data_IF_279230386168
#
_entry.id   IF_279230386168
#
_cell.length_a   1.000
_cell.length_b   1.000
_cell.length_c   1.000
_cell.angle_alpha   90.00
_cell.angle_beta   90.00
_cell.angle_gamma   90.00
#
_symmetry.space_group_name_H-M   'P 1'
#
loop_
_entity.id
_entity.type
_entity.pdbx_description
1 polymer ?
#
# COMPACT_ATOMS: atom_id res chain seq x y z
N UNK A 1 22.58 43.95 -90.52
CA UNK A 1 23.37 42.94 -91.40
C UNK A 1 24.42 42.29 -90.05
N UNK A 2 23.87 40.79 -89.76
CA UNK A 2 24.80 39.56 -89.01
C UNK A 2 23.76 38.68 -89.04
N UNK A 3 23.97 37.82 -89.16
CA UNK A 3 23.05 36.08 -89.09
C UNK A 3 23.60 35.65 -88.00
N UNK A 4 22.65 34.98 -87.70
CA UNK A 4 22.79 33.24 -87.13
C UNK A 4 22.10 32.71 -86.09
N UNK A 5 20.92 32.45 -86.67
CA UNK A 5 20.50 30.99 -86.30
C UNK A 5 21.09 29.79 -85.17
N UNK A 6 19.58 29.20 -84.82
CA UNK A 6 19.31 28.08 -84.26
C UNK A 6 19.96 27.85 -82.86
N UNK A 7 19.16 27.14 -81.87
CA UNK A 7 19.43 25.93 -80.80
C UNK A 7 18.08 25.50 -80.43
N UNK A 8 17.77 24.42 -81.06
CA UNK A 8 16.58 23.46 -80.34
C UNK A 8 17.00 23.36 -79.38
N UNK A 9 16.44 23.13 -78.04
CA UNK A 9 16.34 22.65 -76.80
C UNK A 9 15.25 22.44 -75.70
N UNK A 10 14.38 20.85 -76.08
CA UNK A 10 13.66 20.50 -75.64
C UNK A 10 13.74 20.48 -74.03
N UNK A 11 13.23 20.86 -73.03
CA UNK A 11 13.06 21.22 -71.64
C UNK A 11 11.48 20.31 -71.12
N UNK A 12 11.71 19.18 -70.59
CA UNK A 12 10.59 18.81 -69.79
C UNK A 12 9.73 19.64 -69.28
N UNK A 13 8.44 19.89 -69.31
CA UNK A 13 7.56 19.91 -68.33
C UNK A 13 7.73 19.37 -66.91
N UNK A 14 8.59 19.45 -65.89
CA UNK A 14 8.00 18.50 -64.83
C UNK A 14 7.67 19.41 -63.65
N UNK A 15 6.22 19.13 -63.94
CA UNK A 15 5.12 20.02 -62.79
C UNK A 15 5.90 20.01 -61.67
N UNK A 16 6.90 20.48 -60.75
CA UNK A 16 7.11 20.92 -59.42
C UNK A 16 5.97 20.58 -58.75
N UNK A 17 5.11 19.90 -58.44
CA UNK A 17 4.28 19.70 -57.40
C UNK A 17 5.12 20.06 -55.89
N UNK A 18 4.74 21.77 -55.33
CA UNK A 18 5.51 22.04 -54.28
C UNK A 18 4.02 21.21 -52.96
N UNK A 19 4.27 20.38 -52.26
CA UNK A 19 3.28 20.43 -51.39
C UNK A 19 2.93 21.54 -50.96
N UNK A 20 1.79 22.14 -50.70
CA UNK A 20 2.38 23.28 -49.45
C UNK A 20 2.16 22.38 -47.95
N UNK A 21 3.51 22.23 -47.68
CA UNK A 21 3.27 22.47 -46.27
C UNK A 21 2.37 23.32 -45.29
N UNK A 22 2.04 23.42 -44.94
CA UNK A 22 0.68 24.17 -44.27
C UNK A 22 1.55 24.22 -43.07
N UNK A 23 1.89 25.54 -42.89
CA UNK A 23 2.44 26.32 -41.74
C UNK A 23 1.07 25.99 -40.95
N UNK A 24 0.74 25.01 -40.03
CA UNK A 24 0.27 25.16 -39.02
C UNK A 24 0.74 26.42 -37.98
N UNK A 25 0.29 27.37 -37.72
CA UNK A 25 0.65 28.73 -37.16
C UNK A 25 0.23 27.49 -35.40
N UNK A 26 1.60 27.67 -34.63
CA UNK A 26 0.80 26.91 -33.64
C UNK A 26 -0.16 27.94 -32.88
N UNK A 27 -1.31 27.41 -32.54
CA UNK A 27 -2.38 27.76 -31.62
C UNK A 27 -1.87 28.09 -30.26
N UNK A 28 -1.99 29.41 -30.13
CA UNK A 28 -1.33 29.77 -28.87
C UNK A 28 -2.68 30.12 -28.58
N UNK A 29 -3.12 29.07 -27.88
CA UNK A 29 -4.40 29.21 -27.09
C UNK A 29 -3.44 29.65 -25.54
N UNK A 30 -4.05 31.10 -25.37
CA UNK A 30 -3.26 31.46 -24.15
C UNK A 30 -3.38 30.47 -23.00
N UNK A 31 -2.17 30.62 -22.29
CA UNK A 31 -2.50 30.03 -20.87
C UNK A 31 -3.07 30.52 -20.25
N UNK A 32 -4.22 30.20 -19.93
CA UNK A 32 -5.36 30.92 -18.84
C UNK A 32 -4.50 31.46 -17.52
N UNK A 33 -3.95 32.31 -17.33
CA UNK A 33 -3.52 33.46 -15.96
C UNK A 33 -4.10 32.96 -15.49
N UNK A 34 -4.02 32.00 -14.32
CA UNK A 34 -4.79 31.62 -12.95
C UNK A 34 -4.88 32.21 -12.55
N UNK A 35 -5.22 33.52 -11.73
CA UNK A 35 -4.61 34.24 -10.75
C UNK A 35 -4.44 34.10 -9.64
N UNK A 36 -3.07 34.29 -8.95
CA UNK A 36 -2.68 33.87 -8.27
C UNK A 36 -2.26 34.66 -7.10
N UNK A 37 -2.54 33.87 -5.57
CA UNK A 37 -1.76 34.59 -4.61
C UNK A 37 -0.63 34.25 -3.57
N UNK A 38 -0.38 34.71 -2.73
CA UNK A 38 0.21 34.17 -1.49
C UNK A 38 -0.34 33.39 -0.36
N UNK A 39 -0.03 32.78 0.25
CA UNK A 39 -0.47 32.37 1.62
C UNK A 39 0.95 32.36 2.63
N UNK A 40 0.66 33.27 3.44
CA UNK A 40 1.58 33.10 5.04
C UNK A 40 0.47 32.24 6.06
N UNK A 41 1.84 31.49 6.54
CA UNK A 41 1.47 30.26 7.37
C UNK A 41 2.13 30.35 8.58
N UNK A 42 1.57 30.80 9.39
CA UNK A 42 2.09 31.00 10.67
C UNK A 42 1.83 29.96 11.37
N UNK A 43 3.03 28.68 11.71
CA UNK A 43 2.55 27.45 12.06
C UNK A 43 3.81 27.08 13.19
N UNK A 44 3.00 26.06 14.15
CA UNK A 44 3.88 25.92 15.43
C UNK A 44 3.20 24.13 15.44
N UNK A 45 3.95 23.29 15.34
CA UNK A 45 5.16 23.64 15.76
C UNK A 45 6.34 23.88 14.71
N UNK A 46 7.98 24.12 15.29
CA UNK A 46 8.38 24.36 13.59
C UNK A 46 8.84 22.59 12.98
N UNK A 47 9.28 22.25 11.96
CA UNK A 47 9.14 21.35 10.97
C UNK A 47 8.16 20.75 10.24
N UNK A 48 6.86 21.73 10.78
CA UNK A 48 5.50 21.39 10.33
C UNK A 48 5.43 21.47 8.89
N UNK A 49 5.09 20.14 8.23
CA UNK A 49 4.60 20.02 6.77
C UNK A 49 3.44 20.36 6.39
N UNK A 50 3.43 21.75 5.28
CA UNK A 50 2.47 21.86 5.07
C UNK A 50 1.90 21.45 3.59
N UNK A 51 0.59 21.03 3.13
CA UNK A 51 0.35 20.87 1.90
C UNK A 51 -1.12 21.85 1.32
N UNK A 52 -1.19 21.85 0.16
CA UNK A 52 -2.37 22.66 -0.51
C UNK A 52 -2.81 21.82 -1.36
N UNK A 53 -4.14 21.62 -1.22
CA UNK A 53 -5.20 20.73 -1.82
C UNK A 53 -4.53 19.30 -2.40
N UNK A 54 -3.78 18.80 -1.34
CA UNK A 54 -3.03 17.42 -1.32
C UNK A 54 -1.43 17.29 -1.89
N UNK A 55 -1.01 18.63 -2.35
CA UNK A 55 0.30 19.23 -2.56
C UNK A 55 1.47 19.46 -2.19
N UNK A 56 2.45 18.61 -1.32
CA UNK A 56 3.23 19.48 -0.47
C UNK A 56 3.64 20.95 -0.79
N UNK A 57 3.90 21.62 0.08
CA UNK A 57 4.46 22.81 -0.16
C UNK A 57 5.31 23.53 0.19
N UNK A 58 5.84 23.47 1.39
CA UNK A 58 6.76 22.87 2.24
C UNK A 58 6.39 22.56 3.66
N UNK A 59 7.85 23.32 4.29
CA UNK A 59 7.67 22.73 5.74
C UNK A 59 7.85 24.50 6.43
N UNK A 60 7.40 24.56 7.49
CA UNK A 60 7.93 25.73 8.62
C UNK A 60 8.95 25.78 9.28
N UNK A 61 9.67 26.71 8.68
CA UNK A 61 11.04 27.01 8.81
C UNK A 61 11.13 27.20 10.68
N UNK A 62 12.63 27.58 10.89
CA UNK A 62 13.08 27.90 12.32
C UNK A 62 12.46 29.51 12.58
N UNK A 63 11.97 30.13 11.66
CA UNK A 63 10.94 31.23 11.76
C UNK A 63 9.36 31.10 12.10
N UNK A 64 8.96 30.12 12.19
CA UNK A 64 7.61 29.50 12.26
C UNK A 64 6.49 30.08 11.44
N UNK A 65 7.25 30.80 10.19
CA UNK A 65 6.24 30.76 8.95
C UNK A 65 7.12 30.35 7.93
N UNK A 66 5.53 29.66 7.36
CA UNK A 66 5.93 29.51 5.99
C UNK A 66 5.51 30.30 5.00
N UNK A 67 5.88 30.66 3.91
CA UNK A 67 5.67 31.63 2.80
C UNK A 67 5.13 30.79 1.45
N UNK A 68 4.18 30.98 1.06
CA UNK A 68 3.68 29.93 -0.52
C UNK A 68 3.13 30.58 -1.84
N UNK A 69 4.24 30.96 -2.58
CA UNK A 69 3.85 32.17 -3.88
C UNK A 69 2.77 30.49 -4.69
N UNK A 70 2.17 31.38 -5.57
CA UNK A 70 1.44 31.23 -6.72
C UNK A 70 0.03 29.64 -6.26
N UNK A 71 -0.52 29.95 -5.31
CA UNK A 71 -1.45 29.81 -5.06
C UNK A 71 -2.81 30.28 -5.98
N UNK A 72 -3.15 29.59 -6.43
CA UNK A 72 -4.54 29.88 -7.16
C UNK A 72 -5.53 30.56 -6.37
N UNK A 73 -6.26 31.38 -6.63
CA UNK A 73 -7.30 32.26 -6.11
C UNK A 73 -8.03 31.71 -5.92
N UNK A 74 -9.47 31.76 -4.96
CA UNK A 74 -9.79 30.47 -4.44
C UNK A 74 -10.04 30.22 -2.98
N UNK A 75 -11.04 29.17 -3.11
CA UNK A 75 -10.58 28.20 -1.30
C UNK A 75 -9.85 26.89 -2.08
N UNK A 76 -9.36 26.89 -0.87
CA UNK A 76 -7.86 25.66 -0.71
C UNK A 76 -8.62 24.89 0.39
N UNK A 77 -8.12 23.61 0.32
CA UNK A 77 -7.77 22.62 1.15
C UNK A 77 -6.31 22.83 1.85
N UNK A 78 -5.59 23.29 3.05
CA UNK A 78 -4.56 23.08 4.10
C UNK A 78 -4.77 22.27 4.68
N UNK A 79 -3.58 21.59 4.46
CA UNK A 79 -3.34 20.30 5.65
C UNK A 79 -1.56 20.42 6.22
N UNK A 80 -1.79 20.04 7.84
CA UNK A 80 -0.81 20.45 8.37
C UNK A 80 -0.32 19.10 8.98
N UNK A 81 0.91 18.49 9.04
CA UNK A 81 1.21 17.42 9.28
C UNK A 81 2.64 17.87 9.86
N UNK A 82 2.68 16.92 11.00
CA UNK A 82 4.05 17.00 11.86
C UNK A 82 3.85 15.01 12.72
N UNK A 83 5.16 14.70 12.77
CA UNK A 83 5.36 13.10 12.83
C UNK A 83 4.38 13.31 14.90
N UNK A 84 4.83 14.06 15.62
CA UNK A 84 4.33 14.33 17.06
C UNK A 84 3.28 14.58 17.28
N UNK A 85 2.29 15.26 16.27
CA UNK A 85 1.37 15.80 16.38
C UNK A 85 -0.18 15.79 15.52
N UNK A 86 -0.94 15.79 16.01
CA UNK A 86 -2.22 15.44 15.38
C UNK A 86 -2.58 16.28 14.21
N UNK A 87 -2.54 15.65 12.67
CA UNK A 87 -2.72 15.97 11.75
C UNK A 87 -4.03 16.94 11.79
N UNK A 88 -4.20 18.28 11.38
CA UNK A 88 -4.85 19.11 11.07
C UNK A 88 -5.88 19.40 9.80
N UNK A 89 -6.62 19.59 9.14
CA UNK A 89 -7.07 20.24 7.73
C UNK A 89 -7.88 21.07 7.78
N UNK A 90 -8.37 22.42 7.13
CA UNK A 90 -8.46 23.27 7.29
C UNK A 90 -8.87 23.98 5.72
N UNK A 91 -10.00 24.79 5.28
CA UNK A 91 -10.19 25.31 4.50
C UNK A 91 -9.89 26.84 4.38
N UNK A 92 -8.74 27.14 3.82
CA UNK A 92 -8.36 28.54 3.41
C UNK A 92 -8.82 29.14 1.79
N UNK A 93 -9.17 30.66 2.12
CA UNK A 93 -9.40 31.25 1.35
C UNK A 93 -8.47 32.23 0.70
N UNK A 94 -7.85 32.11 -0.42
CA UNK A 94 -7.05 32.81 -0.95
C UNK A 94 -7.25 33.92 -1.92
N UNK A 95 -6.80 35.07 -1.59
CA UNK A 95 -7.23 36.11 -1.78
C UNK A 95 -6.16 36.83 -3.35
N UNK A 96 -7.54 37.65 -4.03
CA UNK A 96 -6.59 37.88 -5.44
C UNK A 96 -5.88 38.96 -5.51
N UNK A 97 -4.59 38.42 -6.05
CA UNK A 97 -3.22 39.60 -5.55
C UNK A 97 -2.72 40.33 -4.19
N UNK A 98 -3.51 39.39 -3.59
CA UNK A 98 -2.87 39.67 -2.05
C UNK A 98 -2.55 38.21 -1.13
N UNK A 99 -1.87 38.81 -0.29
CA UNK A 99 -1.33 36.90 0.71
C UNK A 99 -2.60 37.42 2.10
N UNK A 100 -3.30 36.05 1.73
CA UNK A 100 -3.68 35.43 2.96
C UNK A 100 -2.32 34.95 4.27
N UNK A 101 -2.94 35.21 5.13
CA UNK A 101 -2.31 35.13 6.27
C UNK A 101 -3.49 33.95 7.32
N UNK A 102 -2.95 32.75 7.09
CA UNK A 102 -3.40 31.84 8.40
C UNK A 102 -2.44 30.93 9.93
N UNK A 103 -2.84 30.80 10.75
CA UNK A 103 -2.59 30.49 11.89
C UNK A 103 -2.78 29.70 12.15
N UNK A 104 -1.81 28.54 12.18
CA UNK A 104 -2.22 27.29 12.02
C UNK A 104 -1.03 26.51 13.55
N UNK A 105 -2.08 25.84 14.25
CA UNK A 105 -1.05 25.50 15.47
C UNK A 105 -1.66 23.99 15.76
N UNK A 106 -0.95 22.70 15.81
CA UNK A 106 -1.00 21.60 15.98
C UNK A 106 -1.03 21.16 17.43
N UNK A 107 -1.98 19.90 17.89
CA UNK A 107 -2.01 19.21 19.01
C UNK A 107 -1.15 18.60 19.27
N UNK A 108 0.02 18.28 20.22
CA UNK A 108 0.73 17.16 20.34
C UNK A 108 0.04 15.45 20.15
N UNK A 109 0.36 14.60 20.12
CA UNK A 109 0.47 13.21 20.25
C UNK A 109 0.69 12.88 21.97
N UNK A 110 -0.76 12.50 22.60
CA UNK A 110 -0.12 12.10 23.70
C UNK A 110 -0.16 10.85 23.51
N UNK A 111 0.70 10.41 24.40
CA UNK A 111 0.83 8.94 24.51
C UNK A 111 0.47 8.16 25.52
N UNK A 112 0.12 6.79 25.76
CA UNK A 112 -0.56 6.02 26.74
C UNK A 112 0.41 4.76 26.58
N UNK A 113 0.33 3.66 28.20
CA UNK A 113 0.85 2.43 27.53
C UNK A 113 -0.01 1.95 27.81
N UNK A 114 0.22 0.98 26.82
CA UNK A 114 -0.39 -0.45 26.51
C UNK A 114 -0.23 -1.83 27.26
N UNK A 115 -0.55 -2.62 28.03
CA UNK A 115 0.24 -3.96 28.31
C UNK A 115 -1.35 -4.66 27.35
N UNK A 116 0.03 -5.64 26.73
CA UNK A 116 -0.75 -6.75 25.91
C UNK A 116 -1.00 -7.95 26.06
N UNK A 117 -1.39 -8.97 27.06
CA UNK A 117 -1.40 -10.18 27.18
C UNK A 117 -2.19 -11.68 26.27
N UNK A 118 -1.73 -12.41 26.40
CA UNK A 118 -2.50 -13.56 25.97
C UNK A 118 -2.63 -14.79 26.10
N UNK A 119 -3.38 -15.49 26.21
CA UNK A 119 -3.26 -17.21 26.21
C UNK A 119 -3.87 -17.78 24.89
N UNK A 120 -2.81 -18.80 24.35
CA UNK A 120 -1.43 -18.88 24.70
C UNK A 120 -0.61 -17.90 24.36
N UNK A 121 0.61 -18.21 25.55
CA UNK A 121 1.86 -17.13 25.00
C UNK A 121 2.42 -17.11 23.93
N UNK A 122 3.29 -16.46 23.49
CA UNK A 122 3.70 -16.13 22.09
C UNK A 122 3.18 -15.61 21.26
N UNK A 123 2.14 -14.93 21.03
CA UNK A 123 0.79 -14.43 20.26
C UNK A 123 1.59 -13.26 19.23
N UNK A 124 1.45 -13.33 18.16
CA UNK A 124 1.69 -11.96 16.93
C UNK A 124 1.00 -10.92 17.46
N UNK A 125 1.09 -9.36 18.02
CA UNK A 125 0.49 -8.76 17.86
C UNK A 125 0.91 -7.33 17.04
N UNK A 126 -0.66 -7.31 16.82
CA UNK A 126 -0.69 -6.28 16.13
C UNK A 126 -1.62 -5.00 16.12
N UNK A 127 -1.32 -3.79 15.78
CA UNK A 127 -2.01 -2.25 16.39
C UNK A 127 -2.65 -1.74 15.31
N UNK A 128 -3.31 -1.42 15.23
CA UNK A 128 -3.68 -0.79 13.55
C UNK A 128 -3.14 -1.35 12.37
N UNK A 129 -3.33 -2.60 12.37
CA UNK A 129 -2.46 -3.49 11.04
C UNK A 129 -1.13 -3.42 11.30
N UNK A 130 -0.19 -2.98 12.08
CA UNK A 130 1.05 -2.69 12.18
C UNK A 130 1.54 -3.89 13.21
N UNK A 131 2.58 -5.05 12.75
CA UNK A 131 2.99 -5.62 13.81
C UNK A 131 3.92 -4.75 14.87
N UNK A 132 3.33 -4.88 15.99
CA UNK A 132 4.09 -4.25 17.11
C UNK A 132 4.67 -5.53 18.08
N UNK A 133 5.20 -6.83 17.72
CA UNK A 133 5.75 -7.96 18.69
C UNK A 133 5.27 -9.06 18.68
N UNK A 134 5.61 -9.53 20.32
CA UNK A 134 4.84 -11.02 20.28
C UNK A 134 4.54 -10.93 22.14
N UNK A 135 3.21 -11.19 22.15
CA UNK A 135 2.86 -11.32 23.91
C UNK A 135 3.75 -12.16 24.90
N UNK A 136 3.73 -11.98 26.24
CA UNK A 136 3.69 -10.20 26.47
C UNK A 136 4.20 -9.20 26.24
N UNK A 137 3.83 -8.25 25.80
CA UNK A 137 4.25 -6.71 25.42
C UNK A 137 3.50 -5.41 26.09
N UNK A 138 4.54 -4.66 26.28
CA UNK A 138 4.00 -3.60 26.59
C UNK A 138 4.22 -2.76 25.87
N UNK A 139 3.66 -1.74 25.17
CA UNK A 139 3.28 -0.41 23.89
C UNK A 139 3.00 0.90 24.27
N UNK A 140 3.89 1.75 23.95
CA UNK A 140 3.56 3.41 23.57
C UNK A 140 2.46 3.28 22.76
N UNK A 141 1.29 3.74 22.62
CA UNK A 141 0.75 4.05 21.81
C UNK A 141 0.05 5.90 21.73
N UNK A 142 -0.15 6.03 20.89
CA UNK A 142 -1.27 7.41 21.04
C UNK A 142 -2.45 7.10 22.00
N UNK A 143 -2.90 8.32 22.20
CA UNK A 143 -4.33 8.51 23.15
C UNK A 143 -5.31 8.19 22.22
N UNK A 144 -6.33 7.67 22.08
CA UNK A 144 -7.71 7.19 21.12
C UNK A 144 -7.65 5.88 21.19
N UNK A 145 -8.85 5.41 19.94
CA UNK A 145 -9.15 3.98 19.76
C UNK A 145 -8.15 3.69 19.21
N UNK A 146 -7.77 2.07 19.36
CA UNK A 146 -6.82 1.74 18.52
C UNK A 146 -7.34 0.27 18.52
N UNK A 147 -7.25 -0.56 17.25
CA UNK A 147 -7.86 -2.14 16.99
C UNK A 147 -6.50 -2.90 17.14
N UNK A 148 -6.56 -3.78 18.38
CA UNK A 148 -5.52 -4.77 19.07
C UNK A 148 -5.51 -5.85 17.93
N UNK A 149 -5.23 -6.72 16.69
CA UNK A 149 -5.15 -8.18 16.48
C UNK A 149 -3.98 -8.95 16.96
N UNK A 150 -4.57 -9.90 17.76
CA UNK A 150 -3.99 -11.35 18.04
C UNK A 150 -4.08 -12.37 17.20
N UNK A 151 -2.90 -12.41 16.42
CA UNK A 151 -2.62 -13.64 15.05
C UNK A 151 -1.36 -14.97 16.00
N UNK A 152 -1.94 -15.81 15.43
CA UNK A 152 -1.22 -17.34 16.27
C UNK A 152 -1.59 -18.46 14.97
N UNK A 153 -0.57 -18.93 14.14
CA UNK A 153 -0.74 -20.12 13.37
C UNK A 153 -1.55 -20.66 14.46
N UNK A 154 -2.59 -21.83 13.69
CA UNK A 154 -3.46 -22.87 13.99
C UNK A 154 -4.71 -22.01 15.34
N UNK A 155 -4.27 -21.36 15.38
CA UNK A 155 -5.58 -20.49 16.02
C UNK A 155 -6.27 -19.45 15.55
N UNK A 156 -7.21 -19.20 16.20
CA UNK A 156 -8.13 -17.92 15.50
C UNK A 156 -8.20 -17.10 15.62
N UNK A 157 -7.92 -15.88 14.82
CA UNK A 157 -7.50 -14.23 15.02
C UNK A 157 -8.78 -13.50 15.63
N UNK A 158 -8.14 -13.14 16.66
CA UNK A 158 -8.85 -12.18 17.04
C UNK A 158 -8.65 -10.44 17.61
N UNK A 159 -9.73 -10.00 17.10
CA UNK A 159 -9.25 -8.57 16.71
C UNK A 159 -10.10 -7.73 18.32
N UNK A 160 -10.09 -6.67 18.85
CA UNK A 160 -10.74 -5.86 20.11
C UNK A 160 -9.97 -4.63 19.88
N UNK A 161 -11.32 -3.71 19.62
CA UNK A 161 -10.83 -2.43 20.19
C UNK A 161 -10.25 -2.02 21.57
N UNK A 162 -8.97 -1.37 21.78
CA UNK A 162 -8.78 -0.65 23.20
C UNK A 162 -8.67 0.83 23.03
N UNK A 163 -9.29 1.33 23.92
CA UNK A 163 -8.95 2.91 24.41
C UNK A 163 -7.63 3.31 25.53
N UNK A 164 -6.83 3.82 24.25
CA UNK A 164 -5.54 4.36 25.30
C UNK A 164 -6.15 5.63 25.79
N UNK A 165 -6.19 6.19 27.00
CA UNK A 165 -5.58 7.02 27.12
C UNK A 165 -4.36 7.38 28.44
N UNK A 166 -3.52 8.62 28.20
CA UNK A 166 -2.61 9.24 29.20
C UNK A 166 -2.33 8.73 30.48
N UNK A 167 -4.03 9.35 31.02
CA UNK A 167 -3.57 8.99 32.82
C UNK A 167 -3.60 7.28 33.42
N UNK A 168 -3.72 6.66 32.48
CA UNK A 168 -4.12 5.32 33.35
C UNK A 168 -3.59 3.90 32.26
N UNK A 169 -2.29 3.25 32.64
CA UNK A 169 -1.92 2.07 31.50
C UNK A 169 -3.55 1.33 31.35
N UNK A 170 -3.54 1.18 29.58
CA UNK A 170 -4.53 -0.17 29.39
C UNK A 170 -3.88 -1.52 29.10
N UNK A 171 -4.82 -2.42 29.48
CA UNK A 171 -4.52 -3.49 29.67
C UNK A 171 -5.43 -4.87 28.57
N UNK A 172 -5.07 -5.47 27.88
CA UNK A 172 -6.04 -6.08 27.27
C UNK A 172 -5.29 -7.61 27.59
N UNK A 173 -6.90 -8.81 27.13
CA UNK A 173 -6.20 -9.58 27.25
C UNK A 173 -6.95 -10.70 26.01
N UNK A 174 -5.96 -11.30 25.09
CA UNK A 174 -6.33 -11.92 23.94
C UNK A 174 -6.36 -13.22 23.98
N UNK A 175 -7.88 -14.15 24.23
CA UNK A 175 -8.00 -15.36 24.73
C UNK A 175 -8.33 -16.22 23.14
N UNK A 176 -7.52 -17.08 22.63
CA UNK A 176 -7.48 -17.64 21.26
C UNK A 176 -7.53 -18.82 21.69
N UNK A 177 -9.04 -19.49 20.22
CA UNK A 177 -9.12 -20.58 20.23
C UNK A 177 -8.64 -21.47 19.10
N UNK A 178 -7.96 -22.37 19.28
CA UNK A 178 -7.69 -23.29 17.86
C UNK A 178 -8.64 -23.74 17.43
N UNK A 179 -7.66 -23.05 16.04
CA UNK A 179 -8.78 -24.08 14.94
C UNK A 179 -8.57 -25.50 14.79
N UNK A 180 -9.43 -26.53 14.98
CA UNK A 180 -9.49 -27.45 14.79
C UNK A 180 -8.80 -27.99 13.80
N UNK A 181 -7.80 -28.79 13.55
CA UNK A 181 -7.01 -29.62 12.33
C UNK A 181 -8.53 -30.06 11.88
N UNK A 182 -8.53 -29.51 10.38
CA UNK A 182 -9.64 -30.30 9.40
C UNK A 182 -8.70 -31.78 9.26
N UNK A 183 -9.35 -32.75 9.54
CA UNK A 183 -9.24 -33.85 9.34
C UNK A 183 -8.98 -34.22 7.58
N UNK A 184 -8.10 -34.02 7.09
CA UNK A 184 -7.93 -34.28 5.20
C UNK A 184 -7.96 -36.17 6.07
N UNK A 185 -9.17 -36.58 5.51
CA UNK A 185 -9.55 -37.90 5.67
C UNK A 185 -8.53 -38.38 4.52
N UNK A 186 -7.55 -38.95 4.41
CA UNK A 186 -7.31 -39.51 3.08
C UNK A 186 -8.25 -40.38 2.86
N UNK A 187 -8.99 -40.96 1.57
CA UNK A 187 -10.02 -41.98 1.51
C UNK A 187 -9.10 -43.22 1.49
N UNK A 188 -9.52 -43.85 2.97
CA UNK A 188 -9.04 -45.54 3.20
C UNK A 188 -9.64 -46.05 2.15
N UNK A 189 -9.10 -46.62 0.84
CA UNK A 189 -9.66 -47.30 -0.38
C UNK A 189 -8.39 -48.17 -0.39
N UNK A 190 -8.56 -49.38 0.09
CA UNK A 190 -9.77 -49.99 0.77
C UNK A 190 -8.88 -51.20 1.39
N UNK A 191 -9.62 -52.52 2.02
CA UNK A 191 -8.85 -53.72 2.15
C UNK A 191 -8.08 -54.30 1.06
N UNK A 192 -6.40 -54.67 1.06
CA UNK A 192 -5.89 -55.22 0.70
C UNK A 192 -6.22 -56.83 0.93
N UNK A 193 -6.76 -56.56 -0.33
CA UNK A 193 -7.54 -58.11 -1.19
C UNK A 193 -6.05 -59.08 -0.79
N UNK A 194 -6.69 -60.62 0.04
CA UNK A 194 -5.70 -61.48 0.39
C UNK A 194 -5.73 -62.25 -0.92
N UNK A 195 -4.21 -61.70 -1.69
CA UNK A 195 -4.14 -62.89 -3.29
C UNK A 195 -3.65 -64.08 -2.53
N UNK A 196 -4.64 -65.27 -3.02
CA UNK A 196 -5.01 -66.59 -2.49
C UNK A 196 -4.46 -67.16 -3.78
N UNK A 197 -3.41 -67.05 -4.18
CA UNK A 197 -2.89 -67.85 -5.99
C UNK A 197 -2.18 -69.24 -5.26
N UNK A 198 -2.95 -69.83 -6.11
CA UNK A 198 -2.60 -71.84 -6.04
C UNK A 198 -1.60 -71.82 -6.39
N UNK A 199 -0.79 -72.08 -5.04
CA UNK A 199 0.69 -73.33 -5.64
C UNK A 199 0.12 -75.14 -5.74
N UNK A 200 -1.15 -74.90 -5.94
CA UNK A 200 -1.26 -76.72 -6.43
C UNK A 200 -0.21 -76.71 -7.74
N UNK A 201 1.02 -77.62 -7.33
CA UNK A 201 2.30 -77.74 -8.41
C UNK A 201 3.84 -78.46 -7.82
N UNK A 202 3.39 -78.64 -6.63
CA UNK A 202 4.48 -79.27 -6.33
C UNK A 202 4.31 -80.67 -4.87
N UNK A 203 3.53 -81.63 -4.98
CA UNK A 203 3.28 -82.92 -4.42
C UNK A 203 2.63 -83.75 -5.15
N UNK A 204 3.21 -83.78 -6.54
CA UNK A 204 2.49 -85.36 -7.09
C UNK A 204 4.13 -86.13 -7.35
N UNK A 205 4.82 -85.67 -7.32
CA UNK A 205 6.38 -85.82 -7.83
C UNK A 205 7.36 -87.01 -6.97
N UNK A 206 6.80 -87.12 -5.73
CA UNK A 206 7.57 -88.12 -4.64
C UNK A 206 6.47 -88.94 -4.13
N UNK A 207 5.42 -89.50 -4.26
CA UNK A 207 4.74 -90.45 -4.36
C UNK A 207 5.03 -91.39 -5.17
N UNK A 208 5.25 -91.43 -6.22
CA UNK A 208 5.76 -91.74 -7.02
C UNK A 208 7.40 -92.62 -7.13
N UNK A 209 7.92 -92.85 -6.59
CA UNK A 209 9.38 -93.18 -6.22
C UNK A 209 9.70 -94.04 -4.82
N UNK A 210 8.81 -94.21 -4.50
CA UNK A 210 8.79 -95.13 -3.07
C UNK A 210 8.18 -96.39 -2.84
N UNK A 211 7.88 -96.38 -4.36
CA UNK A 211 7.27 -97.99 -4.38
C UNK A 211 8.03 -98.84 -5.25
N UNK A 212 9.01 -98.17 -5.53
CA UNK A 212 10.16 -98.93 -6.40
C UNK A 212 11.26 -99.39 -5.21
N UNK A 213 11.25 -99.78 -3.98
CA UNK A 213 12.38 -100.19 -3.16
C UNK A 213 11.19 -100.97 -1.95
N UNK A 214 10.28 -102.11 -2.95
CA UNK A 214 9.58 -103.15 -2.06
C UNK A 214 9.71 -104.40 -3.22
N UNK A 215 10.93 -105.05 -3.17
CA UNK A 215 11.48 -106.24 -3.96
C UNK A 215 12.89 -105.90 -3.98
#
# INVERSE_FOLDING_TARGET
>A
MIRISGIFSLLFGMGLVVPALGVVAPDLTGEAFQKAGSLHVDGKPVGMEIAIDGVIAGQVDDSGVLVIDNIPVGEHVLTATHPDYILKEMVVNVPDGFFAQVRVELDEKVYGTLTALSTPPNVQLYVDDLYKGITPATLDLPTGSHQVLFRLAGYRDVTMPVMVTADKPAEITGIMEPIAPSTKTTPGSGPGILVTLLVTGVCCIVGSYLQRKGN
#
